data_IF_709997201454
#
_entry.id   IF_709997201454
#
_cell.length_a   1.000
_cell.length_b   1.000
_cell.length_c   1.000
_cell.angle_alpha   90.00
_cell.angle_beta   90.00
_cell.angle_gamma   90.00
#
_symmetry.space_group_name_H-M   'P 1'
#
loop_
_entity.id
_entity.type
_entity.pdbx_description
1 polymer ?
#
# COMPACT_ATOMS: atom_id res chain seq x y z
N UNK A 1 -9.25 21.36 1.39
CA UNK A 1 -8.79 21.18 2.55
C UNK A 1 -7.55 19.91 2.73
N UNK A 2 -6.24 20.04 2.99
CA UNK A 2 -5.26 19.07 2.85
C UNK A 2 -5.92 18.11 3.94
N UNK A 3 -5.97 16.71 3.85
CA UNK A 3 -6.35 15.71 4.62
C UNK A 3 -5.37 15.31 5.81
N UNK A 4 -4.52 16.32 6.41
CA UNK A 4 -3.57 15.60 7.74
C UNK A 4 -3.97 13.98 7.90
N UNK A 5 -3.39 13.20 7.26
CA UNK A 5 -3.11 11.90 7.79
C UNK A 5 -1.97 11.52 8.63
N UNK A 6 -2.71 11.44 10.33
CA UNK A 6 -1.76 11.32 11.47
C UNK A 6 -1.28 9.98 11.43
N UNK A 7 -0.08 9.84 11.03
CA UNK A 7 0.69 8.18 11.22
C UNK A 7 0.79 7.95 12.62
N UNK A 8 0.21 6.37 12.81
CA UNK A 8 0.26 6.25 14.33
C UNK A 8 1.47 5.99 15.00
N UNK A 9 1.40 5.91 16.15
CA UNK A 9 3.05 6.57 16.86
C UNK A 9 3.34 4.59 17.06
N UNK A 10 2.68 3.88 16.06
CA UNK A 10 3.49 2.52 15.98
C UNK A 10 3.43 1.85 14.99
N UNK A 11 3.89 2.65 13.53
CA UNK A 11 4.05 2.31 12.35
C UNK A 11 5.48 2.59 11.98
N UNK A 12 6.52 1.47 11.78
CA UNK A 12 7.36 0.86 11.72
C UNK A 12 7.53 1.03 10.11
N UNK A 13 8.64 1.59 9.36
CA UNK A 13 8.40 2.29 7.81
C UNK A 13 9.75 1.74 7.36
N UNK A 14 9.85 0.46 6.25
CA UNK A 14 11.29 0.83 5.50
C UNK A 14 11.06 0.88 4.40
N UNK A 15 11.69 2.03 3.91
CA UNK A 15 11.48 2.76 2.29
C UNK A 15 12.70 2.81 1.59
N UNK A 16 13.10 2.53 0.55
CA UNK A 16 13.93 2.80 -0.15
C UNK A 16 13.96 3.67 -1.31
N UNK A 17 14.55 4.59 -1.31
CA UNK A 17 14.63 5.81 -2.57
C UNK A 17 14.66 5.29 -3.85
N UNK A 18 14.20 5.94 -4.91
CA UNK A 18 14.55 5.48 -6.51
C UNK A 18 15.87 4.82 -6.52
N UNK A 19 15.34 3.57 -7.37
CA UNK A 19 16.72 2.76 -7.99
C UNK A 19 17.21 2.33 -6.89
N UNK A 20 17.24 2.61 -5.50
CA UNK A 20 18.24 1.96 -4.50
C UNK A 20 18.15 0.33 -3.48
N UNK A 21 16.37 0.42 -3.95
CA UNK A 21 16.43 -1.46 -3.76
C UNK A 21 17.21 -1.89 -4.85
N UNK A 22 17.77 -3.18 -4.18
CA UNK A 22 19.05 -4.52 -4.76
C UNK A 22 17.20 -5.36 -5.29
N UNK A 23 17.67 -5.85 -6.76
CA UNK A 23 16.59 -6.65 -7.14
C UNK A 23 16.83 -8.30 -6.36
N UNK A 24 15.65 -8.99 -5.89
CA UNK A 24 16.02 -10.36 -5.60
C UNK A 24 14.63 -10.51 -4.60
N UNK A 25 14.72 -11.49 -3.73
CA UNK A 25 13.77 -12.16 -3.09
C UNK A 25 13.50 -11.04 -1.76
N UNK A 26 12.49 -10.86 -1.04
CA UNK A 26 12.88 -10.05 0.05
C UNK A 26 11.47 -10.69 0.88
N UNK A 27 11.85 -10.61 2.08
CA UNK A 27 11.23 -11.62 3.80
C UNK A 27 11.12 -10.68 4.27
N UNK A 28 9.37 -10.69 4.63
CA UNK A 28 8.90 -9.46 5.76
C UNK A 28 8.45 -10.09 7.07
N UNK A 29 9.70 -9.99 8.18
CA UNK A 29 9.10 -10.99 9.04
C UNK A 29 8.76 -9.81 10.38
N UNK A 30 7.99 -10.00 11.38
CA UNK A 30 7.53 -9.77 12.37
C UNK A 30 7.53 -10.53 13.78
N UNK A 31 7.76 -9.32 14.49
CA UNK A 31 8.47 -9.85 15.71
C UNK A 31 8.05 -8.71 17.12
N UNK A 32 7.20 -9.34 18.19
CA UNK A 32 7.26 -8.48 19.24
C UNK A 32 8.33 -8.39 20.43
N UNK A 33 9.04 -7.44 20.01
CA UNK A 33 10.20 -7.61 21.28
C UNK A 33 9.68 -7.25 22.34
N UNK A 34 8.62 -6.54 23.02
CA UNK A 34 8.55 -5.76 23.91
C UNK A 34 6.85 -5.79 24.42
N UNK A 35 6.18 -6.10 25.62
CA UNK A 35 5.07 -5.97 25.70
C UNK A 35 5.32 -5.41 26.76
N UNK A 36 4.34 -3.57 26.86
CA UNK A 36 4.43 -3.10 28.22
C UNK A 36 3.51 -3.61 28.79
N UNK A 37 3.96 -3.68 30.20
CA UNK A 37 3.46 -4.37 31.78
C UNK A 37 2.33 -2.63 31.91
N UNK A 38 1.53 -2.21 31.21
CA UNK A 38 0.27 -1.33 31.41
C UNK A 38 -0.60 -2.11 31.41
N UNK A 39 -2.04 -1.99 32.63
CA UNK A 39 -2.91 -2.35 32.88
C UNK A 39 -4.08 -1.52 31.02
N UNK A 40 -4.60 -2.73 30.67
CA UNK A 40 -5.27 -2.92 29.81
C UNK A 40 -4.75 -2.76 28.26
N UNK A 41 -2.96 -3.75 28.55
CA UNK A 41 -2.14 -3.82 27.12
C UNK A 41 -2.49 -5.10 26.73
N UNK A 42 -3.91 -4.98 25.26
CA UNK A 42 -4.73 -6.12 24.98
C UNK A 42 -3.58 -7.15 24.02
N UNK A 43 -3.27 -8.41 24.33
CA UNK A 43 -2.51 -9.69 23.96
C UNK A 43 -3.83 -10.64 23.19
N UNK A 44 -3.45 -10.96 22.24
CA UNK A 44 -2.47 -10.45 21.08
C UNK A 44 -2.38 -9.44 20.84
N UNK A 45 -1.39 -8.25 20.25
CA UNK A 45 -1.11 -7.34 19.48
C UNK A 45 -1.36 -7.85 17.85
N UNK A 46 -2.61 -7.13 16.91
CA UNK A 46 -2.77 -7.10 15.84
C UNK A 46 -1.85 -5.98 14.92
N UNK A 47 -1.47 -6.40 14.08
CA UNK A 47 -0.50 -5.70 12.93
C UNK A 47 -1.25 -5.94 11.46
N UNK A 48 -0.80 -5.16 10.99
CA UNK A 48 -0.83 -4.72 9.38
C UNK A 48 0.35 -4.72 8.77
N UNK A 49 0.88 -5.45 7.45
CA UNK A 49 1.63 -4.87 6.67
C UNK A 49 1.28 -4.45 5.67
N UNK A 50 2.15 -3.17 5.15
CA UNK A 50 1.30 -2.98 3.77
C UNK A 50 2.50 -2.89 3.06
N UNK A 51 2.92 -3.53 1.74
CA UNK A 51 3.83 -3.52 0.84
C UNK A 51 3.74 -2.94 -0.12
N UNK A 52 4.21 -2.39 -0.97
CA UNK A 52 4.27 -1.41 -2.06
C UNK A 52 5.57 -1.84 -2.76
N UNK A 53 5.47 -3.07 -3.68
CA UNK A 53 6.38 -3.13 -4.85
C UNK A 53 5.58 -2.94 -6.08
N UNK A 54 6.54 -1.43 -6.94
CA UNK A 54 6.50 -1.25 -7.86
C UNK A 54 5.16 -0.83 -8.55
N UNK A 55 3.88 -0.66 -7.92
CA UNK A 55 2.75 -0.52 -8.33
C UNK A 55 1.70 -1.86 -7.91
N UNK A 56 2.48 -3.08 -7.16
CA UNK A 56 1.59 -4.02 -6.66
C UNK A 56 1.80 -3.66 -5.05
N UNK A 57 0.59 -3.63 -4.44
CA UNK A 57 0.18 -3.39 -2.91
C UNK A 57 -0.39 -4.58 -2.34
N UNK A 58 0.24 -5.53 -1.49
CA UNK A 58 0.20 -6.21 -1.07
C UNK A 58 -0.47 -5.75 0.90
N UNK A 59 -1.28 -6.39 1.33
CA UNK A 59 -1.97 -6.31 2.45
C UNK A 59 -1.85 -7.44 3.31
N UNK A 60 -1.65 -7.30 3.99
CA UNK A 60 -1.54 -8.66 5.17
C UNK A 60 -1.89 -8.10 7.05
N UNK A 61 -2.52 -8.98 6.75
CA UNK A 61 -3.03 -8.49 8.69
C UNK A 61 -2.80 -9.37 9.54
N UNK A 62 -2.11 -9.15 10.39
CA UNK A 62 -2.17 -10.31 11.56
C UNK A 62 -2.08 -9.90 12.64
N UNK A 63 -1.74 -11.23 13.86
CA UNK A 63 -1.40 -11.10 15.29
C UNK A 63 -0.56 -11.61 15.69
N UNK A 64 0.36 -10.65 16.71
CA UNK A 64 1.41 -11.58 17.87
C UNK A 64 1.29 -11.48 18.51
N UNK A 65 1.42 -12.52 19.80
CA UNK A 65 1.16 -12.00 21.05
C UNK A 65 3.02 -12.37 21.90
N UNK A 66 2.89 -11.84 22.72
CA UNK A 66 4.39 -11.78 23.63
C UNK A 66 4.59 -13.23 24.00
N UNK A 67 6.37 -13.60 23.36
CA UNK A 67 6.88 -14.91 23.32
C UNK A 67 6.50 -16.07 22.15
N UNK A 68 6.32 -15.37 21.23
CA UNK A 68 5.54 -15.97 19.98
C UNK A 68 7.08 -15.71 19.38
N UNK A 69 7.49 -16.73 18.64
CA UNK A 69 8.50 -16.90 17.54
C UNK A 69 8.30 -15.82 16.63
N UNK A 70 9.25 -15.11 15.83
CA UNK A 70 9.34 -14.12 14.93
C UNK A 70 8.73 -15.21 13.71
N UNK A 71 7.88 -14.45 13.00
CA UNK A 71 6.95 -14.88 12.08
C UNK A 71 7.23 -14.21 10.40
N UNK A 72 7.24 -15.03 9.21
CA UNK A 72 7.28 -14.92 8.05
C UNK A 72 5.71 -14.14 8.04
N UNK A 73 5.88 -13.11 7.57
CA UNK A 73 4.18 -12.44 6.93
C UNK A 73 4.45 -12.42 5.33
N UNK A 74 5.70 -12.28 4.49
CA UNK A 74 5.08 -12.04 3.55
C UNK A 74 6.68 -12.36 2.87
N UNK A 75 6.99 -12.81 1.33
CA UNK A 75 7.78 -12.69 0.64
C UNK A 75 7.44 -12.58 -0.68
N UNK A 76 8.24 -11.74 -1.59
CA UNK A 76 8.05 -10.94 -2.87
C UNK A 76 9.46 -11.06 -3.17
N UNK A 77 9.32 -11.14 -4.40
CA UNK A 77 10.42 -10.48 -5.62
C UNK A 77 10.83 -8.87 -5.84
N UNK A 78 11.77 -8.58 -5.47
CA UNK A 78 11.71 -7.21 -6.26
C UNK A 78 12.20 -7.13 -7.25
N UNK A 79 11.83 -6.80 -8.45
CA UNK A 79 12.25 -6.64 -10.45
C UNK A 79 13.63 -5.59 -10.68
N UNK A 80 14.08 -6.26 -11.26
CA UNK A 80 15.40 -5.07 -11.56
C UNK A 80 14.84 -3.78 -12.20
N UNK A 81 16.19 -2.57 -11.61
CA UNK A 81 15.59 -1.31 -12.12
C UNK A 81 14.73 -1.21 -13.54
N UNK A 82 15.70 -1.58 -14.42
CA UNK A 82 14.92 -1.45 -15.97
C UNK A 82 13.14 -2.39 -16.06
N UNK A 83 13.23 -3.02 -15.31
CA UNK A 83 11.63 -4.32 -14.94
C UNK A 83 10.69 -2.98 -14.21
N UNK A 84 11.59 -2.53 -13.22
CA UNK A 84 11.03 -1.67 -12.52
C UNK A 84 10.37 0.05 -13.52
N UNK A 85 11.48 0.26 -13.75
CA UNK A 85 11.12 1.67 -15.19
C UNK A 85 10.20 1.05 -16.05
N UNK A 86 10.05 -0.04 -16.90
CA UNK A 86 9.08 -0.90 -17.58
C UNK A 86 7.11 -0.98 -17.24
N UNK A 87 7.45 -1.31 -15.97
CA UNK A 87 5.97 -0.93 -14.77
C UNK A 87 5.70 0.23 -15.10
N UNK A 88 6.11 1.00 -14.14
CA UNK A 88 6.02 2.54 -13.98
C UNK A 88 5.69 3.00 -15.38
N UNK A 89 6.23 2.89 -16.45
CA UNK A 89 6.07 3.91 -17.26
C UNK A 89 4.59 3.15 -18.00
N UNK A 90 4.32 1.76 -17.70
CA UNK A 90 3.09 0.92 -18.21
C UNK A 90 1.66 1.65 -17.44
N UNK A 91 2.08 1.62 -16.13
CA UNK A 91 1.53 2.38 -15.36
C UNK A 91 1.01 3.90 -15.56
N UNK A 92 2.02 4.47 -15.67
CA UNK A 92 1.91 5.97 -16.27
C UNK A 92 0.80 5.86 -17.62
N UNK A 93 1.06 5.48 -18.70
CA UNK A 93 0.47 5.37 -19.55
C UNK A 93 -0.93 4.69 -19.84
N UNK A 94 -1.10 3.86 -19.00
CA UNK A 94 -2.62 3.40 -18.48
C UNK A 94 -3.71 4.62 -18.05
N UNK A 95 -2.89 5.28 -16.63
CA UNK A 95 -3.28 6.30 -16.13
C UNK A 95 -3.92 7.35 -16.61
N UNK A 96 -3.18 7.87 -18.04
CA UNK A 96 -3.15 8.68 -18.96
C UNK A 96 -4.61 8.16 -19.72
N UNK A 97 -4.68 7.55 -20.05
CA UNK A 97 -5.68 6.67 -20.85
C UNK A 97 -7.12 6.79 -20.31
N UNK A 98 -6.79 6.60 -18.99
CA UNK A 98 -7.85 6.29 -17.87
C UNK A 98 -8.77 7.45 -17.84
N UNK A 99 -7.62 8.49 -17.50
CA UNK A 99 -7.72 10.05 -17.26
C UNK A 99 -8.59 10.70 -18.05
N UNK A 100 -8.12 10.65 -19.50
CA UNK A 100 -8.79 10.92 -21.18
C UNK A 100 -9.84 11.02 -21.28
N UNK A 101 -10.20 9.07 -21.04
CA UNK A 101 -11.89 9.17 -20.89
C UNK A 101 -12.22 9.08 -20.00
N UNK A 102 -12.21 9.54 -19.06
CA UNK A 102 -13.28 10.12 -17.84
C UNK A 102 -13.63 11.86 -18.40
N UNK A 103 -12.72 12.17 -18.83
CA UNK A 103 -12.90 13.37 -19.29
C UNK A 103 -14.13 14.19 -20.16
N UNK A 104 -14.17 12.61 -20.84
CA UNK A 104 -14.77 12.94 -22.05
C UNK A 104 -16.62 12.31 -21.68
N UNK A 105 -16.42 11.37 -20.45
CA UNK A 105 -18.21 10.77 -19.98
C UNK A 105 -18.54 11.89 -19.07
N UNK A 106 -18.33 12.53 -19.05
CA UNK A 106 -18.66 14.24 -17.97
C UNK A 106 -19.27 14.92 -18.67
N UNK A 107 -18.81 15.03 -20.03
CA UNK A 107 -19.27 15.87 -21.13
C UNK A 107 -21.09 15.99 -21.38
N UNK A 108 -21.53 14.42 -21.00
CA UNK A 108 -23.00 14.22 -21.21
C UNK A 108 -24.00 14.19 -20.51
N UNK A 109 -24.21 15.09 -19.23
CA UNK A 109 -25.21 14.76 -18.27
C UNK A 109 -25.91 16.21 -18.16
N UNK A 110 -26.05 17.42 -19.45
CA UNK A 110 -26.46 18.44 -19.40
C UNK A 110 -27.62 18.46 -20.67
N UNK A 111 -28.61 18.49 -20.62
CA UNK A 111 -29.95 18.84 -21.37
C UNK A 111 -30.44 17.15 -21.97
N UNK A 112 -31.66 16.81 -21.12
CA UNK A 112 -33.10 16.99 -21.83
C UNK A 112 -34.02 17.23 -20.50
N UNK A 113 -34.62 18.37 -20.28
CA UNK A 113 -35.79 18.51 -19.53
C UNK A 113 -36.58 19.52 -20.80
N UNK A 114 -36.86 18.89 -22.31
CA UNK A 114 -37.78 20.04 -22.74
C UNK A 114 -39.09 19.24 -22.66
N UNK A 115 -39.87 20.24 -22.50
CA UNK A 115 -41.28 20.48 -22.21
C UNK A 115 -42.58 19.58 -23.55
N UNK A 116 -43.15 19.59 -22.70
CA UNK A 116 -44.37 18.94 -23.30
C UNK A 116 -45.52 18.06 -22.66
N UNK A 117 -46.76 18.68 -21.95
CA UNK A 117 -47.88 19.20 -21.95
C UNK A 117 -48.78 19.47 -21.04
#
# INVERSE_FOLDING_TARGET
MPTFVQKPKTCENVVWDDNTAQPGEYQVYVHHYKKHKKRRTKDPTKFKVIINNVGELLEFDGKVSHGDPIKLVAQFDVPTSEQRQSRIDAIRAEMEILSSNRTQSDGQSAGEDDSED
#
